data_IF_770565269656
#
_entry.id   IF_770565269656
#
_cell.length_a   1.000
_cell.length_b   1.000
_cell.length_c   1.000
_cell.angle_alpha   90.00
_cell.angle_beta   90.00
_cell.angle_gamma   90.00
#
_symmetry.space_group_name_H-M   'P 1'
#
loop_
_entity.id
_entity.type
_entity.pdbx_description
1 polymer ?
#
# COMPACT_ATOMS: atom_id res chain seq x y z
N UNK A 1 -6.02 2.78 33.58
CA UNK A 1 -6.61 2.43 32.65
C UNK A 1 -6.74 2.73 31.11
N UNK A 2 -5.13 2.61 30.51
CA UNK A 2 -4.95 2.66 29.35
C UNK A 2 -4.85 1.89 28.08
N UNK A 3 -4.49 0.79 29.00
CA UNK A 3 -4.01 -0.12 28.42
C UNK A 3 -5.00 -1.33 27.12
N UNK A 4 -6.24 -0.67 27.35
CA UNK A 4 -7.44 -1.60 26.94
C UNK A 4 -7.75 -1.30 25.16
N UNK A 5 -7.71 0.35 25.35
CA UNK A 5 -7.61 1.00 23.78
C UNK A 5 -6.73 0.74 22.81
N UNK A 6 -5.10 0.49 23.10
CA UNK A 6 -3.97 0.87 22.17
C UNK A 6 -3.90 -1.13 21.86
N UNK A 7 -4.25 -1.71 22.65
CA UNK A 7 -4.73 -3.27 21.60
C UNK A 7 -5.73 -3.28 21.21
N UNK A 8 -7.02 -2.73 21.44
CA UNK A 8 -8.17 -2.62 20.73
C UNK A 8 -7.76 -2.48 18.73
N UNK A 9 -7.14 -0.91 19.28
CA UNK A 9 -6.94 -0.79 17.50
C UNK A 9 -5.97 -1.23 17.14
N UNK A 10 -4.72 -1.84 17.69
CA UNK A 10 -3.94 -2.76 17.05
C UNK A 10 -4.11 -4.24 16.46
N UNK A 11 -5.04 -4.71 16.87
CA UNK A 11 -5.94 -5.68 16.40
C UNK A 11 -6.75 -5.59 15.27
N UNK A 12 -7.17 -4.01 15.42
CA UNK A 12 -8.34 -3.74 14.31
C UNK A 12 -7.58 -3.46 13.19
N UNK A 13 -6.25 -2.40 12.89
CA UNK A 13 -5.23 -2.23 12.38
C UNK A 13 -4.75 -3.60 11.29
N UNK A 14 -4.27 -5.21 12.76
CA UNK A 14 -3.96 -6.27 11.82
C UNK A 14 -5.02 -7.25 11.37
N UNK A 15 -6.28 -6.70 11.68
CA UNK A 15 -7.21 -7.51 10.91
C UNK A 15 -7.70 -6.79 9.71
N UNK A 16 -7.55 -5.43 9.26
CA UNK A 16 -7.69 -5.12 8.04
C UNK A 16 -6.33 -5.01 6.82
N UNK A 17 -5.52 -5.20 7.63
CA UNK A 17 -3.91 -5.52 6.99
C UNK A 17 -4.59 -7.66 6.22
N UNK A 18 -4.72 -8.27 7.28
CA UNK A 18 -5.50 -9.42 7.15
C UNK A 18 -6.11 -9.44 5.75
N UNK A 19 -7.48 -8.66 6.17
CA UNK A 19 -8.51 -8.62 4.94
C UNK A 19 -7.83 -7.88 3.48
N UNK A 20 -7.02 -7.27 3.59
CA UNK A 20 -6.46 -6.60 2.06
C UNK A 20 -5.59 -8.08 1.54
N UNK A 21 -4.94 -8.49 2.67
CA UNK A 21 -4.29 -9.92 1.87
C UNK A 21 -4.62 -10.53 1.59
N UNK A 22 -5.89 -11.21 1.79
CA UNK A 22 -7.40 -11.65 1.30
C UNK A 22 -7.85 -11.22 0.00
N UNK A 23 -8.07 -10.12 0.30
CA UNK A 23 -8.65 -9.40 -1.16
C UNK A 23 -7.30 -9.58 -2.23
N UNK A 24 -6.10 -8.92 -2.00
CA UNK A 24 -5.28 -9.50 -2.53
C UNK A 24 -5.32 -10.72 -3.75
N UNK A 25 -5.17 -11.95 -2.84
CA UNK A 25 -5.18 -13.08 -3.08
C UNK A 25 -6.66 -13.66 -3.98
N UNK A 26 -7.40 -12.64 -3.89
CA UNK A 26 -8.99 -13.18 -4.24
C UNK A 26 -8.91 -12.36 -5.89
N UNK A 27 -8.02 -11.84 -5.79
CA UNK A 27 -7.74 -10.33 -6.61
C UNK A 27 -6.83 -10.88 -7.67
N UNK A 28 -5.74 -12.07 -7.74
CA UNK A 28 -4.32 -12.72 -8.19
C UNK A 28 -5.51 -13.83 -8.46
N UNK A 29 -6.38 -14.79 -7.94
CA UNK A 29 -6.31 -16.02 -8.17
C UNK A 29 -7.26 -15.22 -9.02
N UNK A 30 -8.21 -14.86 -9.53
CA UNK A 30 -9.26 -14.38 -10.36
C UNK A 30 -8.68 -14.25 -11.73
N UNK A 31 -7.62 -12.90 -11.73
CA UNK A 31 -6.58 -12.34 -12.31
C UNK A 31 -5.86 -13.72 -13.45
N UNK A 32 -5.52 -14.59 -11.97
CA UNK A 32 -4.58 -16.10 -13.18
C UNK A 32 -5.85 -16.78 -13.75
N UNK A 33 -6.57 -17.09 -13.06
CA UNK A 33 -7.29 -17.90 -13.88
C UNK A 33 -8.83 -17.23 -15.16
N UNK A 34 -8.24 -16.15 -15.79
CA UNK A 34 -8.83 -15.65 -16.57
C UNK A 34 -9.84 -14.46 -16.53
N UNK A 35 -10.30 -14.23 -15.56
CA UNK A 35 -10.96 -13.32 -15.23
C UNK A 35 -12.18 -13.61 -15.45
N UNK A 36 -12.98 -14.74 -14.76
CA UNK A 36 -14.14 -15.34 -14.70
C UNK A 36 -15.31 -14.44 -13.60
N UNK A 37 -15.79 -13.65 -13.50
CA UNK A 37 -16.30 -13.19 -12.26
C UNK A 37 -17.28 -14.17 -11.73
N UNK A 38 -17.91 -15.07 -12.68
CA UNK A 38 -19.02 -15.86 -12.45
C UNK A 38 -18.07 -17.01 -11.28
N UNK A 39 -16.68 -17.01 -10.81
CA UNK A 39 -16.10 -17.86 -10.25
C UNK A 39 -15.68 -16.61 -8.59
N UNK A 40 -15.65 -15.36 -8.63
CA UNK A 40 -14.96 -14.79 -7.86
C UNK A 40 -15.77 -14.93 -6.19
N UNK A 41 -16.61 -14.88 -6.57
CA UNK A 41 -17.64 -15.12 -5.00
C UNK A 41 -17.20 -16.55 -4.38
N UNK A 42 -17.22 -17.36 -5.37
CA UNK A 42 -16.46 -18.82 -4.06
C UNK A 42 -14.95 -18.51 -4.38
N UNK A 43 -14.32 -18.00 -4.97
CA UNK A 43 -13.03 -17.21 -4.76
C UNK A 43 -13.03 -17.00 -3.59
N UNK A 44 -13.48 -16.00 -3.20
CA UNK A 44 -13.44 -15.02 -2.19
C UNK A 44 -14.00 -15.73 -0.85
N UNK A 45 -14.92 -16.55 -0.49
CA UNK A 45 -15.18 -17.37 0.16
C UNK A 45 -14.20 -18.39 1.02
N UNK A 46 -13.86 -19.27 -0.33
CA UNK A 46 -12.19 -20.21 -0.42
C UNK A 46 -11.52 -19.29 0.64
N UNK A 47 -10.82 -18.23 0.26
CA UNK A 47 -9.71 -17.57 0.40
C UNK A 47 -10.12 -17.01 1.56
N UNK A 48 -10.70 -16.70 2.53
CA UNK A 48 -11.29 -15.96 3.77
C UNK A 48 -11.56 -17.16 4.36
N UNK A 49 -11.98 -18.32 4.46
CA UNK A 49 -11.58 -19.69 4.96
C UNK A 49 -10.73 -20.08 5.24
N UNK A 50 -9.76 -20.22 4.69
CA UNK A 50 -8.57 -20.83 4.06
C UNK A 50 -7.37 -19.79 4.86
N UNK A 51 -7.36 -18.07 4.77
CA UNK A 51 -6.41 -17.47 5.20
C UNK A 51 -7.04 -16.77 5.86
N UNK A 52 -7.86 -16.43 6.10
CA UNK A 52 -8.65 -15.86 7.66
C UNK A 52 -9.42 -16.23 8.72
N UNK A 53 -8.77 -17.28 9.34
CA UNK A 53 -9.80 -18.35 10.30
C UNK A 53 -9.90 -17.67 11.48
N UNK A 54 -11.23 -16.89 11.86
CA UNK A 54 -11.49 -16.06 12.85
C UNK A 54 -11.40 -14.29 11.97
N UNK A 55 -11.35 -14.13 10.98
CA UNK A 55 -11.88 -12.82 10.59
C UNK A 55 -13.17 -12.09 11.07
N UNK A 56 -13.61 -11.40 11.89
CA UNK A 56 -14.36 -10.36 11.79
C UNK A 56 -15.32 -10.19 11.11
N UNK A 57 -14.65 -8.98 10.15
CA UNK A 57 -15.21 -8.28 9.04
C UNK A 57 -15.06 -8.45 7.43
N UNK A 58 -15.73 -10.05 7.33
CA UNK A 58 -15.36 -10.66 5.69
C UNK A 58 -16.22 -9.96 4.75
N UNK A 59 -16.85 -8.57 5.43
CA UNK A 59 -17.73 -7.83 4.16
C UNK A 59 -16.28 -6.53 3.77
N UNK A 60 -15.73 -6.40 4.35
CA UNK A 60 -14.31 -5.33 4.28
C UNK A 60 -13.67 -5.92 2.90
N UNK A 61 -13.64 -7.30 2.89
CA UNK A 61 -12.78 -7.85 1.95
C UNK A 61 -13.81 -8.63 0.65
N UNK A 62 -14.59 -8.57 0.62
CA UNK A 62 -15.58 -8.78 -0.31
C UNK A 62 -15.76 -7.18 -1.10
N UNK A 63 -16.17 -6.04 -0.51
CA UNK A 63 -16.37 -4.92 -0.69
C UNK A 63 -15.30 -3.93 -1.36
N UNK A 64 -14.08 -4.65 -0.84
CA UNK A 64 -12.78 -4.48 -1.84
C UNK A 64 -12.70 -5.16 -2.67
N UNK A 65 -12.90 -6.18 -3.30
CA UNK A 65 -12.37 -6.95 -4.15
C UNK A 65 -13.61 -6.55 -5.38
N UNK A 66 -15.03 -6.34 -5.38
CA UNK A 66 -16.46 -6.13 -5.72
C UNK A 66 -16.20 -4.62 -5.98
N UNK A 67 -15.53 -3.56 -5.37
CA UNK A 67 -15.20 -2.23 -5.85
C UNK A 67 -14.03 -1.93 -6.86
N UNK A 68 -12.79 -2.88 -6.91
CA UNK A 68 -11.72 -2.63 -7.41
C UNK A 68 -12.17 -3.62 -8.97
N UNK A 69 -13.45 -4.46 -8.88
CA UNK A 69 -13.56 -5.46 -10.49
C UNK A 69 -14.82 -3.57 -10.70
N UNK A 70 -15.29 -3.25 -10.48
CA UNK A 70 -16.56 -2.63 -10.98
C UNK A 70 -15.59 -1.37 -11.66
N UNK A 71 -14.47 -0.80 -10.99
CA UNK A 71 -13.55 0.12 -11.31
C UNK A 71 -12.58 -0.20 -12.29
N UNK A 72 -12.28 -1.39 -12.56
CA UNK A 72 -11.14 -2.00 -13.22
C UNK A 72 -10.91 -1.47 -14.44
N UNK A 73 -11.75 -1.03 -15.58
CA UNK A 73 -11.28 -0.45 -16.44
C UNK A 73 -10.28 0.95 -16.21
N UNK A 74 -10.90 1.78 -15.40
CA UNK A 74 -10.77 2.70 -15.01
C UNK A 74 -9.19 3.14 -14.01
N UNK A 75 -9.20 1.75 -13.41
CA UNK A 75 -8.12 1.67 -12.47
C UNK A 75 -6.99 1.09 -13.58
N UNK A 76 -6.87 0.43 -14.23
CA UNK A 76 -5.81 -0.08 -15.24
C UNK A 76 -5.45 0.93 -16.11
N UNK A 77 -6.32 1.92 -16.68
CA UNK A 77 -6.43 3.17 -17.31
C UNK A 77 -5.06 4.02 -16.91
N UNK A 78 -5.34 4.16 -15.37
CA UNK A 78 -4.64 4.83 -14.23
C UNK A 78 -3.04 4.14 -14.13
N UNK A 79 -3.71 2.94 -14.23
CA UNK A 79 -2.12 2.17 -13.86
C UNK A 79 -1.45 2.48 -15.31
N UNK A 80 -1.74 2.55 -16.68
CA UNK A 80 -1.16 2.61 -17.52
C UNK A 80 -0.56 4.24 -17.89
N UNK A 81 -1.26 5.20 -17.29
CA UNK A 81 -1.02 6.36 -17.38
C UNK A 81 0.44 6.89 -16.59
N UNK A 82 0.33 6.37 -15.27
CA UNK A 82 1.20 6.40 -14.34
C UNK A 82 2.46 5.46 -14.47
N UNK A 83 2.32 4.58 -15.52
CA UNK A 83 3.86 3.56 -16.17
C UNK A 83 3.98 3.31 -16.94
N UNK A 84 3.79 4.38 -17.82
CA UNK A 84 3.59 4.43 -19.62
C UNK A 84 4.93 3.73 -20.09
N UNK A 85 5.89 2.98 -19.32
CA UNK A 85 7.18 1.94 -19.73
C UNK A 85 6.82 0.81 -19.76
N UNK A 86 5.39 0.27 -18.68
CA UNK A 86 5.00 -0.99 -18.43
C UNK A 86 3.67 -1.45 -19.10
N UNK A 87 3.56 -2.19 -20.43
CA UNK A 87 2.25 -2.60 -20.44
C UNK A 87 1.56 -3.02 -19.76
N UNK A 88 0.27 -3.04 -19.38
CA UNK A 88 -0.19 -3.70 -18.31
C UNK A 88 -0.38 -5.19 -17.93
N UNK A 89 -0.05 -5.80 -19.40
CA UNK A 89 -0.29 -7.02 -19.17
C UNK A 89 0.83 -7.94 -19.52
N UNK A 90 2.65 -6.75 -19.21
CA UNK A 90 3.90 -7.06 -18.54
C UNK A 90 3.86 -7.04 -17.50
N UNK A 91 3.13 -6.30 -16.30
CA UNK A 91 3.11 -5.89 -15.07
C UNK A 91 2.72 -7.26 -14.34
N UNK A 92 3.96 -7.98 -13.72
CA UNK A 92 3.42 -8.68 -12.70
C UNK A 92 1.90 -9.13 -12.19
N UNK A 93 1.50 -10.47 -12.51
CA UNK A 93 0.16 -10.37 -11.39
C UNK A 93 -0.41 -10.06 -10.92
N UNK A 94 0.70 -9.79 -9.31
CA UNK A 94 0.75 -9.85 -8.13
C UNK A 94 0.70 -8.51 -8.32
N UNK A 95 1.90 -7.51 -8.81
CA UNK A 95 2.17 -6.07 -9.20
C UNK A 95 0.71 -5.24 -9.54
N UNK A 96 0.13 -5.89 -10.48
CA UNK A 96 -0.39 -4.83 -11.04
C UNK A 96 -2.14 -4.97 -10.07
N UNK A 97 -2.51 -6.50 -9.51
CA UNK A 97 -3.44 -6.55 -8.30
C UNK A 97 -3.22 -5.82 -7.52
N UNK A 98 -1.78 -5.56 -6.87
CA UNK A 98 -1.85 -4.55 -5.21
C UNK A 98 -1.91 -3.04 -5.90
N UNK A 99 -1.99 -2.75 -6.94
CA UNK A 99 -2.03 -1.37 -8.14
C UNK A 99 -3.36 -1.26 -7.84
N UNK A 100 -4.28 -1.90 -8.42
CA UNK A 100 -5.58 -2.30 -8.68
C UNK A 100 -6.27 -1.70 -7.36
N UNK A 101 -5.43 -2.48 -5.85
CA UNK A 101 -6.22 -2.59 -4.88
C UNK A 101 -5.90 -1.10 -3.99
N UNK A 102 -4.61 -0.46 -4.19
CA UNK A 102 -4.65 0.31 -3.93
C UNK A 102 -4.60 1.51 -4.26
N UNK A 103 -4.99 1.88 -5.56
CA UNK A 103 -5.60 2.77 -6.30
C UNK A 103 -6.98 2.94 -6.13
N UNK A 104 -7.40 2.17 -5.57
CA UNK A 104 -9.09 2.02 -5.82
C UNK A 104 -8.84 2.81 -3.90
N UNK A 105 -8.13 2.06 -3.15
CA UNK A 105 -8.34 2.78 -2.01
C UNK A 105 -8.46 3.82 -1.84
N UNK A 106 -7.57 4.31 -2.44
CA UNK A 106 -6.56 5.88 -2.86
C UNK A 106 -7.98 6.92 -3.09
N UNK A 107 -8.41 5.99 -4.14
CA UNK A 107 -9.27 7.55 -5.37
C UNK A 107 -10.98 7.12 -4.79
N UNK A 108 -11.28 6.04 -4.31
CA UNK A 108 -12.59 5.77 -3.88
C UNK A 108 -12.73 4.70 -2.72
N UNK A 109 -11.93 5.32 -1.82
CA UNK A 109 -12.13 4.29 -0.62
C UNK A 109 -12.06 5.93 0.25
N UNK A 110 -12.83 5.44 1.79
CA UNK A 110 -13.41 6.44 2.62
C UNK A 110 -12.37 6.76 2.99
N UNK A 111 -11.77 8.12 3.02
CA UNK A 111 -10.57 8.57 3.37
C UNK A 111 -10.64 9.18 5.03
N UNK A 112 -11.74 8.85 5.51
CA UNK A 112 -11.73 8.87 6.97
C UNK A 112 -11.40 7.60 7.73
N UNK A 113 -11.76 6.53 7.20
CA UNK A 113 -11.40 5.57 7.60
C UNK A 113 -10.17 4.86 7.25
N UNK A 114 -10.05 5.36 6.01
CA UNK A 114 -7.67 4.96 4.82
C UNK A 114 -7.09 6.03 4.78
N UNK A 115 -7.38 7.02 5.72
CA UNK A 115 -6.04 8.14 4.99
C UNK A 115 -5.31 7.91 3.35
N UNK A 116 -5.34 8.21 2.52
CA UNK A 116 -4.22 8.16 1.59
C UNK A 116 -3.20 7.56 1.32
N UNK A 117 -2.66 8.35 2.54
CA UNK A 117 -0.68 7.44 2.93
C UNK A 117 -1.43 6.24 3.71
N UNK A 118 -2.07 5.88 4.09
CA UNK A 118 -2.03 4.67 4.65
C UNK A 118 -2.52 3.50 3.55
N UNK A 119 -3.41 3.74 2.64
CA UNK A 119 -3.56 3.00 1.71
C UNK A 119 -2.29 2.70 0.70
N UNK A 120 -1.30 3.76 0.44
CA UNK A 120 0.15 3.71 -0.18
C UNK A 120 0.65 2.88 0.60
N UNK A 121 1.04 2.73 1.68
CA UNK A 121 1.93 1.89 2.75
C UNK A 121 1.55 0.76 2.62
N UNK A 122 0.18 0.61 2.65
CA UNK A 122 -0.02 -1.29 3.04
C UNK A 122 -0.13 -1.60 1.75
N UNK A 123 -0.17 -0.92 0.34
CA UNK A 123 0.26 -1.40 -0.66
C UNK A 123 1.30 -1.87 -1.07
N UNK A 124 2.53 -1.17 -0.70
CA UNK A 124 3.24 -1.75 -0.67
C UNK A 124 4.09 -2.50 0.19
N UNK A 125 3.39 -2.57 1.49
CA UNK A 125 3.79 -4.02 2.42
C UNK A 125 2.84 -5.32 1.91
N UNK A 126 2.08 -5.20 0.97
CA UNK A 126 1.60 -6.43 0.03
C UNK A 126 2.56 -6.42 -0.86
N UNK A 127 2.86 -5.72 -1.42
CA UNK A 127 3.76 -6.13 -2.82
C UNK A 127 4.99 -6.49 -2.27
N UNK A 128 5.90 -5.94 -0.85
CA UNK A 128 6.82 -6.89 -0.83
C UNK A 128 6.79 -8.04 -0.40
N UNK A 129 5.34 -8.43 0.76
CA UNK A 129 4.99 -9.61 1.07
C UNK A 129 5.02 -10.79 0.03
N UNK A 130 4.17 -10.25 -1.16
CA UNK A 130 3.87 -11.26 -1.89
C UNK A 130 4.80 -11.45 -3.50
N UNK A 131 5.61 -10.09 -4.04
CA UNK A 131 6.30 -9.86 -4.87
C UNK A 131 7.68 -9.76 -4.48
N UNK A 132 7.94 -9.04 -3.43
CA UNK A 132 9.71 -8.77 -2.77
C UNK A 132 9.97 -7.19 -2.85
N UNK A 133 10.93 -7.01 -2.49
CA UNK A 133 11.45 -5.53 -2.62
C UNK A 133 11.89 -5.11 -3.83
N UNK A 134 11.61 -5.51 -4.95
CA UNK A 134 11.67 -5.19 -6.03
C UNK A 134 9.80 -4.60 -6.48
N UNK A 135 8.94 -5.58 -6.22
CA UNK A 135 7.52 -5.24 -6.32
C UNK A 135 7.18 -4.09 -5.49
N UNK A 136 7.88 -3.87 -4.18
CA UNK A 136 7.18 -3.04 -3.29
C UNK A 136 8.01 -1.31 -3.99
N UNK A 137 9.27 -1.44 -4.61
CA UNK A 137 9.73 -0.38 -4.53
C UNK A 137 9.04 -0.01 -6.77
N UNK A 138 8.46 -0.53 -6.86
CA UNK A 138 7.47 -0.12 -8.51
C UNK A 138 6.44 0.56 -7.85
N UNK A 139 5.64 -0.72 -7.18
CA UNK A 139 4.10 0.00 -6.49
C UNK A 139 4.48 0.84 -5.77
N UNK A 140 5.72 1.86 -4.96
CA UNK A 140 5.96 2.71 -4.25
C UNK A 140 5.98 4.28 -5.63
N UNK A 141 6.76 3.69 -6.62
CA UNK A 141 7.34 4.41 -7.69
C UNK A 141 5.76 5.32 -8.25
N UNK A 142 5.12 4.24 -8.89
CA UNK A 142 3.10 4.15 -9.29
C UNK A 142 2.18 4.82 -8.50
N UNK A 143 1.87 4.23 -7.10
CA UNK A 143 1.25 5.21 -6.26
C UNK A 143 1.25 6.38 -6.14
N UNK A 144 3.28 6.52 -6.13
CA UNK A 144 3.43 8.15 -5.30
C UNK A 144 3.38 8.99 -6.60
N UNK A 145 3.48 8.34 -7.96
CA UNK A 145 3.37 9.50 -9.40
C UNK A 145 1.52 9.59 -9.04
N UNK A 146 0.90 8.82 -8.82
CA UNK A 146 -0.89 8.78 -9.04
C UNK A 146 -0.95 10.05 -7.16
N UNK A 147 -0.25 9.85 -6.22
CA UNK A 147 -0.32 10.80 -5.55
C UNK A 147 -0.04 12.03 -5.49
N UNK A 148 0.95 12.03 -5.77
CA UNK A 148 1.33 13.83 -6.61
C UNK A 148 0.38 14.12 -7.65
N UNK A 149 -0.21 13.35 -8.48
CA UNK A 149 -1.45 14.17 -9.43
C UNK A 149 -2.44 14.68 -9.22
N UNK A 150 -2.91 13.74 -7.76
CA UNK A 150 -4.06 13.97 -7.40
C UNK A 150 -3.64 15.43 -6.01
N UNK A 151 -3.01 16.28 -5.95
CA UNK A 151 -2.60 17.15 -5.08
C UNK A 151 -1.80 16.70 -3.92
N UNK A 152 -1.93 15.47 -3.86
CA UNK A 152 -0.99 14.45 -2.50
C UNK A 152 -1.75 14.95 -0.86
N UNK A 153 -3.02 14.98 -1.24
CA UNK A 153 -4.12 14.66 -0.25
C UNK A 153 -3.48 14.03 1.28
N UNK A 154 -3.88 15.49 2.68
CA UNK A 154 -3.49 14.93 3.81
C UNK A 154 -1.62 14.75 3.81
N UNK A 155 -1.44 15.96 2.91
CA UNK A 155 0.26 16.16 3.36
C UNK A 155 0.65 16.94 4.84
N UNK A 156 -0.13 17.64 4.23
CA UNK A 156 -0.38 19.18 5.54
C UNK A 156 -0.59 18.31 6.90
N UNK A 157 -1.76 17.33 7.27
CA UNK A 157 -1.60 16.24 7.98
C UNK A 157 -0.84 15.66 9.06
N UNK A 158 0.59 15.81 8.29
CA UNK A 158 1.83 14.73 8.70
C UNK A 158 2.43 16.36 9.69
N UNK A 159 2.80 15.79 10.85
CA UNK A 159 3.76 16.43 11.95
C UNK A 159 4.69 16.80 11.28
N UNK A 160 4.94 17.94 11.24
CA UNK A 160 6.28 18.68 10.68
C UNK A 160 7.36 17.89 11.53
N UNK A 161 8.64 16.79 10.42
CA UNK A 161 9.88 16.70 11.15
C UNK A 161 10.46 17.96 11.22
N UNK A 162 11.08 17.88 12.62
CA UNK A 162 11.83 19.36 13.25
C UNK A 162 12.92 18.66 12.71
N UNK A 163 13.79 19.84 11.93
CA UNK A 163 14.35 19.70 11.11
C UNK A 163 15.84 19.59 11.77
N UNK A 164 15.92 18.27 12.27
CA UNK A 164 17.95 18.73 12.88
C UNK A 164 18.37 19.73 12.31
N UNK A 165 18.20 20.87 13.15
CA UNK A 165 19.90 21.71 13.09
C UNK A 165 21.13 20.61 13.04
N UNK A 166 21.72 20.62 11.60
CA UNK A 166 22.80 20.06 11.93
C UNK A 166 24.23 21.41 11.97
N UNK A 167 24.23 21.81 13.30
CA UNK A 167 25.17 22.81 13.54
C UNK A 167 26.70 21.87 13.55
N UNK A 168 27.28 22.49 12.29
CA UNK A 168 28.52 21.83 11.96
C UNK A 168 29.60 22.45 13.38
N UNK A 169 30.06 21.39 14.15
CA UNK A 169 30.96 21.26 14.58
C UNK A 169 32.11 21.75 13.92
N UNK A 170 32.92 22.88 13.34
CA UNK A 170 33.61 23.51 13.35
C UNK A 170 35.08 23.14 14.01
N UNK A 171 35.72 22.11 13.70
CA UNK A 171 36.88 21.53 14.55
C UNK A 171 37.88 22.42 14.28
N UNK A 172 38.31 23.52 14.86
CA UNK A 172 39.27 24.07 14.63
C UNK A 172 40.82 23.50 14.87
N UNK A 173 41.28 22.94 13.62
CA UNK A 173 42.93 22.50 14.11
C UNK A 173 43.68 23.62 14.73
N UNK A 174 43.89 23.31 15.64
CA UNK A 174 45.14 24.21 16.07
C UNK A 174 46.16 23.21 17.00
N UNK A 175 47.02 22.99 15.92
CA UNK A 175 48.24 22.38 16.60
C UNK A 175 48.88 23.11 16.43
N UNK A 176 50.36 23.19 17.34
CA UNK A 176 51.45 23.99 17.32
C UNK A 176 52.76 23.22 16.95
N UNK A 177 53.22 23.79 15.92
CA UNK A 177 54.71 23.20 15.07
C UNK A 177 55.40 22.86 16.26
N UNK A 178 56.69 22.15 16.02
CA UNK A 178 57.77 21.60 16.69
C UNK A 178 58.76 23.18 16.17
N UNK A 179 59.53 23.82 17.01
CA UNK A 179 60.72 24.45 16.64
C UNK A 179 62.15 23.33 16.10
N UNK A 180 62.79 23.55 15.28
CA UNK A 180 64.07 22.97 15.27
C UNK A 180 65.18 23.40 16.07
N UNK A 181 65.41 22.38 16.69
CA UNK A 181 67.58 22.48 16.89
C UNK A 181 67.92 22.84 15.78
#
# INVERSE_FOLDING_TARGET
>A
MSFGFSHLIFTYMASRHLSRSIAMQSLYEWDFRGRHDEMLAGIIEKNVKEFGPGIEDTKFVSDLVNGVLEKISQLDEIIVKAAPQWPLEQIAIVDRNVLRLGIYELLFGNREEVPPKVAINESIELAKTFGGDASGKFVNGVLGTIYREIGEPGKDDAPKKKEENNDKIEMTNDQPSPKPE
#
